data_IF_184792413053
#
_entry.id   IF_184792413053
#
_cell.length_a   1.000
_cell.length_b   1.000
_cell.length_c   1.000
_cell.angle_alpha   90.00
_cell.angle_beta   90.00
_cell.angle_gamma   90.00
#
_symmetry.space_group_name_H-M   'P 1'
#
loop_
_entity.id
_entity.type
_entity.pdbx_description
1 polymer ?
#
# COMPACT_ATOMS: atom_id res chain seq x y z
N UNK A 1 22.09 13.78 32.74
CA UNK A 1 22.56 13.34 31.61
C UNK A 1 21.21 12.16 31.25
N UNK A 2 20.87 11.66 30.94
CA UNK A 2 20.18 10.66 30.71
C UNK A 2 20.51 9.84 29.00
N UNK A 3 21.03 8.81 29.19
CA UNK A 3 21.79 7.86 27.97
C UNK A 3 20.82 7.56 27.43
N UNK A 4 20.47 7.95 25.97
CA UNK A 4 19.73 7.23 25.16
C UNK A 4 20.17 6.21 24.21
N UNK A 5 19.69 4.85 24.35
CA UNK A 5 19.89 4.26 23.84
C UNK A 5 19.56 2.97 22.97
N UNK A 6 20.10 3.79 21.36
CA UNK A 6 19.42 3.48 20.34
C UNK A 6 19.33 1.92 20.19
N UNK A 7 18.04 0.98 20.03
CA UNK A 7 17.85 0.29 19.74
C UNK A 7 17.68 0.11 18.00
N UNK A 8 19.48 -0.52 17.63
CA UNK A 8 19.50 -0.79 16.56
C UNK A 8 18.58 -2.15 15.91
N UNK A 9 17.36 -2.07 14.96
CA UNK A 9 16.75 -3.71 15.18
C UNK A 9 17.43 -4.06 13.73
N UNK A 10 17.91 -5.18 14.33
CA UNK A 10 18.70 -6.16 12.99
C UNK A 10 18.03 -7.06 12.40
N UNK A 11 17.76 -6.99 11.54
CA UNK A 11 16.55 -7.79 10.11
C UNK A 11 17.41 -9.00 9.23
N UNK A 12 17.62 -10.13 10.02
CA UNK A 12 18.07 -11.28 9.96
C UNK A 12 17.51 -11.73 8.52
N UNK A 13 18.57 -11.21 7.60
CA UNK A 13 18.28 -11.96 6.33
C UNK A 13 18.38 -13.30 5.96
N UNK A 14 17.43 -14.20 6.33
CA UNK A 14 17.80 -15.99 6.48
C UNK A 14 17.81 -16.28 4.65
N UNK A 15 19.02 -16.94 3.95
CA UNK A 15 19.14 -17.50 2.66
C UNK A 15 18.52 -18.64 2.45
N UNK A 16 17.79 -18.86 2.26
CA UNK A 16 17.26 -20.39 2.46
C UNK A 16 17.75 -20.84 0.69
N UNK A 17 18.76 -21.46 0.39
CA UNK A 17 19.35 -22.50 -0.53
C UNK A 17 17.99 -23.47 -0.93
N UNK A 18 17.55 -23.35 -1.89
CA UNK A 18 16.87 -24.27 -2.25
C UNK A 18 17.25 -24.85 -3.80
N UNK A 19 17.90 -26.04 -3.86
CA UNK A 19 18.35 -27.55 -4.75
C UNK A 19 17.18 -27.57 -5.35
N UNK A 20 16.82 -27.65 -6.38
CA UNK A 20 16.18 -28.22 -6.78
C UNK A 20 15.18 -27.92 -8.51
N UNK A 21 16.37 -28.93 -9.34
CA UNK A 21 15.37 -29.23 -10.81
C UNK A 21 14.95 -27.91 -11.56
N UNK A 22 15.87 -27.82 -12.74
CA UNK A 22 15.89 -26.37 -13.68
C UNK A 22 15.08 -27.67 -14.54
N UNK A 23 13.67 -26.85 -14.94
CA UNK A 23 13.14 -27.35 -16.18
C UNK A 23 12.77 -26.07 -17.03
N UNK A 24 13.52 -25.75 -18.05
CA UNK A 24 13.39 -24.36 -18.68
C UNK A 24 12.70 -24.29 -19.49
N UNK A 25 11.58 -22.76 -18.87
CA UNK A 25 10.91 -22.08 -19.66
C UNK A 25 11.31 -20.60 -19.80
N UNK A 26 11.66 -20.48 -21.24
CA UNK A 26 12.55 -19.21 -22.00
C UNK A 26 11.49 -18.26 -21.81
N UNK A 27 11.41 -17.35 -20.81
CA UNK A 27 10.44 -15.93 -20.78
C UNK A 27 11.53 -14.86 -20.74
N UNK A 28 11.59 -14.07 -22.40
CA UNK A 28 12.36 -13.32 -22.25
C UNK A 28 11.42 -12.06 -21.81
N UNK A 29 11.85 -11.43 -21.26
CA UNK A 29 11.57 -9.87 -20.91
C UNK A 29 12.27 -9.40 -19.92
N UNK A 30 12.91 -8.23 -20.85
CA UNK A 30 14.44 -7.62 -19.73
C UNK A 30 13.85 -6.34 -19.15
N UNK A 31 13.54 -6.41 -17.79
CA UNK A 31 14.00 -4.67 -16.87
C UNK A 31 15.17 -5.63 -15.78
N UNK A 32 16.65 -4.88 -16.97
CA UNK A 32 17.56 -4.86 -16.17
C UNK A 32 17.84 -3.93 -15.27
N UNK A 33 17.68 -4.26 -14.20
CA UNK A 33 19.11 -2.68 -13.13
C UNK A 33 20.07 -3.48 -12.77
N UNK A 34 21.18 -2.44 -13.63
CA UNK A 34 22.71 -2.53 -13.44
C UNK A 34 22.86 -1.70 -11.94
N UNK A 35 22.99 -2.75 -11.15
CA UNK A 35 23.91 -1.98 -9.56
C UNK A 35 25.32 -2.30 -9.52
N UNK A 36 26.43 -1.66 -9.69
CA UNK A 36 27.58 -1.74 -9.88
C UNK A 36 28.35 -0.96 -8.44
N UNK A 37 28.42 -2.53 -6.93
CA UNK A 37 28.86 -1.78 -5.85
C UNK A 37 30.55 -2.03 -6.03
N UNK A 38 30.91 -1.52 -6.20
CA UNK A 38 32.28 -1.70 -5.36
C UNK A 38 32.68 -1.50 -3.85
N UNK A 39 32.99 -2.87 -3.61
CA UNK A 39 33.58 -3.09 -1.81
C UNK A 39 35.06 -3.44 -1.98
N UNK A 40 35.52 -2.60 -1.19
CA UNK A 40 37.21 -2.65 -1.25
C UNK A 40 38.24 -2.86 -2.16
N UNK A 41 37.68 -2.52 -3.50
CA UNK A 41 38.43 -2.75 -4.65
C UNK A 41 38.27 -4.20 -5.62
N UNK A 42 37.54 -4.73 -5.07
CA UNK A 42 37.03 -5.89 -6.03
C UNK A 42 35.70 -5.75 -6.25
N UNK A 43 35.85 -6.34 -7.80
CA UNK A 43 34.73 -6.44 -8.64
C UNK A 43 33.77 -7.84 -8.04
N UNK A 44 32.87 -7.22 -7.03
CA UNK A 44 31.45 -7.87 -6.47
C UNK A 44 30.66 -8.09 -7.75
N UNK A 45 30.64 -9.73 -8.09
CA UNK A 45 29.22 -10.24 -8.97
C UNK A 45 28.39 -9.42 -9.15
N UNK A 46 28.03 -9.20 -9.97
CA UNK A 46 26.46 -8.69 -10.47
C UNK A 46 25.50 -9.61 -9.86
N UNK A 47 24.92 -9.33 -8.64
CA UNK A 47 23.36 -9.71 -8.32
C UNK A 47 22.48 -8.88 -9.07
N UNK A 48 22.26 -9.79 -10.38
CA UNK A 48 20.50 -8.98 -10.68
C UNK A 48 19.72 -9.33 -9.94
N UNK A 49 18.74 -8.68 -9.32
CA UNK A 49 17.93 -8.92 -8.28
C UNK A 49 17.28 -8.96 -9.47
N UNK A 50 16.92 -9.58 -10.19
CA UNK A 50 15.50 -10.25 -10.95
C UNK A 50 14.13 -9.85 -9.77
N UNK A 51 13.50 -8.81 -9.74
CA UNK A 51 11.92 -8.55 -9.39
C UNK A 51 11.78 -9.93 -9.70
N UNK A 52 11.33 -10.80 -8.68
CA UNK A 52 11.29 -12.38 -9.13
C UNK A 52 9.84 -12.43 -9.60
N UNK A 53 9.73 -12.96 -10.55
CA UNK A 53 8.01 -13.18 -11.06
C UNK A 53 7.26 -13.60 -10.18
N UNK A 54 6.31 -12.60 -9.67
CA UNK A 54 5.37 -13.42 -8.05
C UNK A 54 5.88 -12.33 -7.66
N UNK A 55 6.22 -10.99 -7.32
CA UNK A 55 6.40 -10.06 -6.42
C UNK A 55 5.48 -8.99 -6.94
N UNK A 56 4.92 -8.23 -6.02
CA UNK A 56 4.01 -7.32 -5.91
C UNK A 56 4.94 -5.74 -6.29
N UNK A 57 4.75 -4.79 -7.37
CA UNK A 57 4.83 -4.01 -7.79
C UNK A 57 3.95 -2.79 -7.20
N UNK A 58 4.58 -2.04 -6.41
CA UNK A 58 3.59 -0.59 -6.27
C UNK A 58 3.12 0.11 -7.63
N UNK A 59 2.01 0.19 -7.80
CA UNK A 59 1.67 1.24 -9.22
C UNK A 59 2.52 2.05 -9.43
N UNK A 60 3.15 2.41 -10.49
CA UNK A 60 3.61 3.50 -11.21
C UNK A 60 2.26 5.02 -11.41
N UNK A 61 0.91 4.50 -11.45
CA UNK A 61 -0.38 5.43 -11.48
C UNK A 61 -1.10 4.87 -10.66
N UNK A 62 -1.82 5.73 -9.79
CA UNK A 62 -2.80 5.70 -8.85
C UNK A 62 -4.70 5.10 -9.67
N UNK A 63 -3.82 5.85 -11.25
CA UNK A 63 -5.41 5.92 -11.76
C UNK A 63 -5.97 4.56 -12.31
N UNK A 64 -7.06 4.66 -12.05
CA UNK A 64 -8.20 3.83 -12.32
C UNK A 64 -8.57 3.41 -14.23
N UNK A 65 -7.91 3.01 -14.93
CA UNK A 65 -8.67 3.43 -16.25
C UNK A 65 -9.75 2.91 -16.50
N UNK A 66 -10.28 3.08 -17.77
CA UNK A 66 -11.66 2.77 -17.89
C UNK A 66 -11.35 0.46 -18.31
N UNK A 67 -10.16 0.38 -18.46
CA UNK A 67 -9.93 -1.00 -19.09
C UNK A 67 -9.44 -1.92 -17.49
N UNK A 68 -8.90 -1.07 -16.56
CA UNK A 68 -8.97 -1.56 -15.51
C UNK A 68 -10.81 -1.70 -14.89
N UNK A 69 -11.18 -0.51 -15.07
CA UNK A 69 -12.54 -0.76 -14.24
C UNK A 69 -12.81 -1.48 -14.86
N UNK A 70 -13.24 -1.66 -16.07
CA UNK A 70 -14.03 -3.35 -16.52
C UNK A 70 -13.50 -4.84 -16.38
N UNK A 71 -12.53 -4.50 -15.93
CA UNK A 71 -11.83 -5.73 -15.44
C UNK A 71 -12.14 -6.09 -13.83
N UNK A 72 -12.12 -5.34 -13.39
CA UNK A 72 -12.69 -4.99 -12.09
C UNK A 72 -13.99 -5.63 -11.45
N UNK A 73 -14.79 -4.66 -12.32
CA UNK A 73 -16.51 -4.57 -12.92
C UNK A 73 -16.78 -6.56 -13.21
N UNK A 74 -15.88 -7.00 -14.23
CA UNK A 74 -16.38 -7.97 -14.46
C UNK A 74 -15.72 -9.12 -13.80
N UNK A 75 -14.38 -9.21 -13.04
CA UNK A 75 -14.40 -10.01 -11.65
C UNK A 75 -15.05 -9.93 -10.70
N UNK A 76 -15.58 -8.79 -10.60
CA UNK A 76 -16.78 -9.05 -8.92
C UNK A 76 -17.92 -8.95 -9.13
N UNK A 77 -18.51 -9.02 -10.84
CA UNK A 77 -20.27 -9.30 -10.92
C UNK A 77 -20.67 -10.31 -10.29
N UNK A 78 -20.13 -11.18 -9.75
CA UNK A 78 -20.53 -12.45 -9.07
C UNK A 78 -20.66 -12.48 -7.45
N UNK A 79 -19.91 -10.90 -6.90
CA UNK A 79 -20.40 -11.38 -5.15
C UNK A 79 -21.31 -10.85 -5.06
N UNK A 80 -22.13 -11.18 -3.86
CA UNK A 80 -22.75 -10.33 -3.22
C UNK A 80 -22.47 -9.78 -2.11
N UNK A 81 -22.95 -9.40 -1.36
CA UNK A 81 -23.27 -8.69 0.24
C UNK A 81 -22.43 -7.40 -0.07
N UNK A 82 -21.53 -7.01 -1.09
CA UNK A 82 -20.99 -5.32 -1.00
C UNK A 82 -21.52 -5.00 -2.52
N UNK A 83 -21.42 -3.30 -2.62
CA UNK A 83 -21.27 -2.58 -3.60
C UNK A 83 -19.53 -1.92 -3.46
N UNK A 84 -18.95 -2.70 -4.54
CA UNK A 84 -17.57 -2.16 -4.81
C UNK A 84 -17.44 -1.55 -5.65
N UNK A 85 -16.55 0.33 -5.24
CA UNK A 85 -15.78 0.94 -6.30
C UNK A 85 -14.56 0.89 -6.29
N UNK A 86 -13.83 0.71 -7.24
CA UNK A 86 -12.21 1.04 -7.16
C UNK A 86 -12.10 2.25 -7.53
N UNK A 87 -11.28 2.62 -6.42
CA UNK A 87 -11.25 3.97 -5.89
C UNK A 87 -9.44 4.25 -6.82
N UNK A 88 -8.45 3.36 -6.31
CA UNK A 88 -6.96 3.84 -6.60
C UNK A 88 -6.73 1.87 -7.16
N UNK A 89 -5.72 2.01 -8.44
CA UNK A 89 -4.81 1.12 -8.43
C UNK A 89 -3.53 1.18 -7.55
N UNK A 90 -3.09 -0.07 -6.92
CA UNK A 90 -1.89 0.12 -5.54
C UNK A 90 -0.40 -0.76 -5.96
N UNK A 91 -1.38 -1.61 -6.63
CA UNK A 91 -0.26 -2.67 -7.52
C UNK A 91 -0.27 -3.66 -8.57
N UNK A 92 0.47 -3.96 -8.99
CA UNK A 92 0.33 -5.62 -9.76
C UNK A 92 1.39 -5.96 -9.52
N UNK A 93 1.08 -7.67 -9.91
CA UNK A 93 2.03 -8.30 -9.33
C UNK A 93 2.05 -9.81 -10.68
N UNK A 94 3.30 -10.01 -11.75
CA UNK A 94 3.32 -10.30 -12.61
C UNK A 94 3.33 -12.35 -12.27
N UNK A 95 1.88 -12.82 -13.35
CA UNK A 95 1.80 -14.39 -12.40
C UNK A 95 1.31 -14.93 -13.92
N UNK A 96 0.55 -16.15 -14.07
CA UNK A 96 0.03 -16.89 -15.26
C UNK A 96 -1.46 -15.55 -15.49
N UNK A 97 -0.94 -14.57 -15.99
CA UNK A 97 -1.59 -13.07 -16.21
C UNK A 97 -0.81 -12.26 -15.42
N UNK A 98 -1.98 -11.43 -15.07
CA UNK A 98 -1.44 -10.09 -14.04
C UNK A 98 -2.51 -10.11 -13.02
N UNK A 99 -1.81 -9.84 -11.37
CA UNK A 99 -2.87 -9.64 -10.51
C UNK A 99 -2.74 -8.45 -10.32
N UNK A 100 -4.30 -7.77 -9.69
CA UNK A 100 -4.20 -6.33 -9.19
C UNK A 100 -4.44 -5.88 -8.27
N UNK A 101 -3.87 -5.02 -7.49
CA UNK A 101 -4.50 -4.71 -5.92
C UNK A 101 -5.44 -3.13 -6.09
N UNK A 102 -6.49 -3.09 -5.62
CA UNK A 102 -6.90 -1.99 -5.76
C UNK A 102 -7.33 -1.02 -4.19
N UNK A 103 -7.58 -0.20 -3.97
CA UNK A 103 -7.98 0.56 -3.41
C UNK A 103 -9.28 0.59 -3.54
N UNK A 104 -10.46 0.11 -2.62
CA UNK A 104 -11.87 -0.24 -3.14
C UNK A 104 -12.69 0.49 -1.99
N UNK A 105 -13.85 1.46 -2.53
CA UNK A 105 -14.64 1.35 -1.56
C UNK A 105 -15.84 0.61 -1.38
N UNK A 106 -16.08 0.10 -0.28
CA UNK A 106 -17.36 -0.88 -0.44
C UNK A 106 -18.34 -0.32 0.40
N UNK A 107 -19.44 -0.66 0.14
CA UNK A 107 -20.69 -0.47 0.91
C UNK A 107 -21.52 -1.61 1.07
N UNK A 108 -22.02 -2.29 2.63
CA UNK A 108 -22.38 -3.76 2.57
C UNK A 108 -23.91 -3.13 2.41
N UNK A 109 -24.30 -4.33 1.27
CA UNK A 109 -26.13 -3.94 0.77
C UNK A 109 -27.35 -4.44 1.90
N UNK A 110 -27.09 -3.65 2.75
CA UNK A 110 -27.97 -4.11 3.99
C UNK A 110 -28.51 -2.24 4.17
N UNK A 111 -29.49 -2.97 5.13
CA UNK A 111 -30.33 -1.45 5.85
C UNK A 111 -28.82 -0.59 6.54
N UNK A 112 -28.44 0.50 6.78
CA UNK A 112 -27.48 1.58 7.08
C UNK A 112 -26.22 1.06 6.93
N UNK A 113 -25.91 0.84 5.83
CA UNK A 113 -24.84 0.20 4.93
C UNK A 113 -23.63 1.17 5.31
N UNK A 114 -22.79 0.56 6.58
CA UNK A 114 -21.43 1.04 7.00
C UNK A 114 -20.09 1.09 5.90
N UNK A 115 -20.02 2.15 5.42
CA UNK A 115 -18.59 2.04 4.47
C UNK A 115 -17.43 1.13 4.95
N UNK A 116 -16.97 0.71 4.35
CA UNK A 116 -15.38 0.24 4.40
C UNK A 116 -14.78 0.92 3.60
N UNK A 117 -13.21 0.43 3.67
CA UNK A 117 -12.30 0.34 2.42
C UNK A 117 -11.27 -0.60 2.92
N UNK A 118 -11.31 -1.11 1.29
CA UNK A 118 -10.27 -2.42 1.24
C UNK A 118 -9.53 -2.21 0.60
N UNK A 119 -8.42 -3.26 0.42
CA UNK A 119 -7.59 -4.28 -0.69
C UNK A 119 -8.28 -4.98 -1.25
N UNK A 120 -9.43 -4.87 -2.87
CA UNK A 120 -9.38 -5.76 -3.60
C UNK A 120 -8.57 -6.31 -4.37
N UNK A 121 -8.57 -7.68 -4.64
CA UNK A 121 -7.64 -8.37 -5.57
C UNK A 121 -8.00 -8.97 -6.92
N UNK A 122 -7.57 -9.07 -7.79
CA UNK A 122 -8.41 -9.76 -9.42
C UNK A 122 -7.12 -10.14 -10.09
N UNK A 123 -7.01 -11.21 -10.66
CA UNK A 123 -6.13 -11.91 -11.44
C UNK A 123 -7.16 -11.23 -13.14
N UNK A 124 -6.43 -10.73 -13.65
CA UNK A 124 -6.69 -11.26 -15.02
C UNK A 124 -5.81 -12.19 -16.18
N UNK A 125 -5.89 -13.19 -16.64
CA UNK A 125 -5.54 -14.28 -17.32
C UNK A 125 -5.06 -13.90 -18.73
N UNK A 126 -4.32 -14.68 -18.97
CA UNK A 126 -3.54 -14.27 -20.53
C UNK A 126 -4.73 -13.67 -21.51
N UNK A 127 -5.94 -14.63 -21.26
CA UNK A 127 -7.31 -14.78 -22.41
C UNK A 127 -7.64 -13.43 -22.53
N UNK A 128 -7.51 -12.68 -21.21
CA UNK A 128 -8.20 -11.30 -20.74
C UNK A 128 -9.24 -11.81 -19.86
N UNK A 129 -9.96 -12.81 -19.15
CA UNK A 129 -10.83 -12.91 -18.34
C UNK A 129 -10.24 -12.61 -17.08
N UNK A 130 -10.99 -11.93 -16.02
CA UNK A 130 -10.90 -11.35 -14.69
C UNK A 130 -11.20 -11.96 -13.62
N UNK A 131 -11.03 -12.36 -13.02
CA UNK A 131 -11.74 -13.00 -11.22
C UNK A 131 -11.12 -12.63 -10.30
N UNK A 132 -12.19 -12.19 -9.12
CA UNK A 132 -11.73 -12.17 -8.24
C UNK A 132 -10.88 -12.94 -7.50
N UNK A 133 -9.87 -12.42 -6.35
CA UNK A 133 -8.80 -13.12 -5.30
C UNK A 133 -9.50 -13.27 -4.19
N UNK A 134 -9.52 -11.74 -3.68
CA UNK A 134 -9.80 -11.47 -2.76
C UNK A 134 -10.13 -10.10 -1.74
N UNK A 135 -10.65 -9.88 -0.72
CA UNK A 135 -10.54 -8.53 -0.21
C UNK A 135 -9.99 -8.65 1.19
N UNK A 136 -9.56 -7.82 1.60
CA UNK A 136 -8.98 -7.14 3.31
C UNK A 136 -9.34 -5.97 3.65
N UNK A 137 -9.72 -5.72 4.35
CA UNK A 137 -10.47 -4.66 5.17
C UNK A 137 -9.17 -3.98 5.90
N UNK A 138 -9.13 -2.84 5.05
CA UNK A 138 -8.25 -1.84 5.71
C UNK A 138 -8.70 -1.19 6.79
N UNK A 139 -8.49 -1.68 7.78
CA UNK A 139 -8.96 -1.11 9.27
C UNK A 139 -8.78 -0.05 9.84
N UNK A 140 -9.54 0.86 10.46
CA UNK A 140 -9.01 2.07 11.33
C UNK A 140 -9.19 1.55 12.66
N UNK A 141 -8.19 1.76 13.71
CA UNK A 141 -8.85 1.60 15.19
C UNK A 141 -9.80 1.87 15.59
N UNK A 142 -10.52 1.05 16.07
CA UNK A 142 -11.80 0.84 16.62
C UNK A 142 -13.06 0.90 15.81
N UNK A 143 -12.95 1.14 14.61
CA UNK A 143 -14.15 0.96 13.80
C UNK A 143 -14.49 -1.31 13.75
N UNK A 144 -15.47 -1.35 13.97
CA UNK A 144 -15.99 -2.38 13.42
C UNK A 144 -16.79 -3.23 14.02
N UNK A 145 -17.09 -2.64 15.67
CA UNK A 145 -17.53 -3.50 16.55
C UNK A 145 -18.99 -3.02 16.93
N UNK A 146 -19.48 -1.48 17.18
CA UNK A 146 -20.19 -1.49 17.81
C UNK A 146 -20.93 0.30 17.52
N UNK A 147 -20.76 0.42 15.77
CA UNK A 147 -22.00 1.19 15.75
C UNK A 147 -21.31 3.16 16.04
N UNK A 148 -21.25 3.97 15.67
CA UNK A 148 -21.31 5.38 16.04
C UNK A 148 -20.72 5.39 17.93
N UNK A 149 -19.89 5.23 18.37
CA UNK A 149 -19.34 6.09 19.29
C UNK A 149 -18.50 7.54 19.36
N UNK A 150 -19.36 8.43 19.88
CA UNK A 150 -18.70 9.63 20.16
C UNK A 150 -17.48 9.36 20.22
N UNK A 151 -16.30 10.43 19.39
CA UNK A 151 -14.65 9.92 18.80
C UNK A 151 -14.61 8.71 18.60
N UNK A 152 -15.15 7.89 17.95
CA UNK A 152 -14.51 6.88 16.93
C UNK A 152 -13.82 7.22 15.72
N UNK A 153 -13.05 6.40 14.92
CA UNK A 153 -12.71 6.41 13.83
C UNK A 153 -14.16 6.78 12.86
N UNK A 154 -14.18 7.19 11.69
CA UNK A 154 -15.11 6.66 10.49
C UNK A 154 -14.32 7.06 8.94
N UNK A 155 -14.43 5.92 8.29
CA UNK A 155 -14.32 6.17 7.05
C UNK A 155 -14.48 7.34 6.23
N UNK A 156 -13.34 8.14 5.51
CA UNK A 156 -13.79 9.10 4.52
C UNK A 156 -14.58 8.81 3.80
N UNK A 157 -15.60 9.70 3.21
CA UNK A 157 -16.40 9.78 2.33
C UNK A 157 -15.87 9.88 0.43
N UNK A 158 -15.05 10.22 0.33
CA UNK A 158 -13.84 10.31 -0.41
C UNK A 158 -12.24 10.28 -0.44
N UNK A 159 -11.86 9.31 -1.41
CA UNK A 159 -10.34 9.29 -1.13
C UNK A 159 -9.83 10.48 -1.48
N UNK A 160 -10.06 11.54 -1.68
CA UNK A 160 -9.63 12.44 -2.37
C UNK A 160 -8.21 13.28 -1.62
N UNK A 161 -7.63 12.87 -1.82
CA UNK A 161 -6.00 14.22 -1.25
C UNK A 161 -6.76 16.02 -1.23
N UNK A 162 -7.58 16.30 -0.72
CA UNK A 162 -7.77 18.13 -0.22
C UNK A 162 -6.41 18.79 0.03
N UNK A 163 -6.22 20.21 -0.48
CA UNK A 163 -5.46 20.78 -0.31
C UNK A 163 -4.89 21.19 1.59
N UNK A 164 -5.98 20.89 2.24
CA UNK A 164 -5.92 20.83 3.34
C UNK A 164 -5.75 19.47 4.09
N UNK A 165 -5.61 18.01 3.51
CA UNK A 165 -5.06 17.43 4.37
C UNK A 165 -3.91 16.99 3.17
N UNK A 166 -3.09 17.67 2.37
CA UNK A 166 -1.55 18.45 2.26
C UNK A 166 -0.88 19.08 3.22
N UNK A 167 -1.66 19.87 3.41
CA UNK A 167 -1.37 20.70 4.46
C UNK A 167 -1.04 20.19 5.60
N UNK A 168 -1.77 19.25 6.01
CA UNK A 168 -1.66 18.05 7.27
C UNK A 168 -0.11 17.61 7.02
N UNK A 169 -0.44 16.87 5.98
CA UNK A 169 0.86 16.23 5.74
C UNK A 169 2.03 16.77 5.86
N UNK A 170 2.32 17.85 4.79
CA UNK A 170 3.42 18.81 4.79
C UNK A 170 3.71 19.49 6.21
N UNK A 171 3.36 20.10 7.15
CA UNK A 171 3.15 20.13 8.49
C UNK A 171 3.62 19.09 9.36
N UNK A 172 3.27 17.58 9.48
CA UNK A 172 3.30 16.34 10.12
C UNK A 172 4.72 16.13 9.08
N UNK A 173 5.46 16.59 8.42
CA UNK A 173 6.17 15.88 7.69
C UNK A 173 7.86 16.72 7.18
N UNK A 174 7.66 18.03 7.99
CA UNK A 174 8.37 18.79 8.09
C UNK A 174 10.07 18.62 8.62
N UNK A 175 10.01 18.00 9.69
CA UNK A 175 11.57 17.54 10.40
C UNK A 175 11.54 16.20 10.13
N UNK A 176 10.76 15.44 9.32
CA UNK A 176 10.98 14.12 9.28
C UNK A 176 12.26 13.81 8.28
N UNK A 177 13.15 13.06 8.55
CA UNK A 177 14.27 12.57 7.58
C UNK A 177 14.63 10.87 7.46
N UNK A 178 14.64 10.18 6.62
CA UNK A 178 14.65 8.59 6.28
C UNK A 178 13.77 8.50 5.29
N UNK A 179 13.05 8.97 5.48
CA UNK A 179 11.46 8.25 4.01
C UNK A 179 10.67 10.02 3.80
N UNK A 180 10.20 9.58 2.50
CA UNK A 180 9.47 10.73 2.08
C UNK A 180 8.03 9.63 1.93
N UNK A 181 7.14 10.95 2.04
CA UNK A 181 5.27 10.04 2.21
C UNK A 181 4.80 11.37 1.40
N UNK A 182 4.03 10.54 0.68
CA UNK A 182 3.43 11.13 -0.89
C UNK A 182 2.15 10.08 -1.06
N UNK A 183 1.04 11.67 -0.14
CA UNK A 183 -0.24 10.82 0.29
C UNK A 183 -0.88 10.69 -1.20
N UNK A 184 -1.56 9.40 -0.80
CA UNK A 184 -2.49 8.90 -2.44
C UNK A 184 -4.34 9.07 -2.26
N UNK A 185 -4.63 8.59 -1.33
CA UNK A 185 -5.76 8.68 -0.80
C UNK A 185 -5.91 8.86 0.89
N UNK A 186 -6.88 9.59 1.27
CA UNK A 186 -7.87 9.82 2.33
C UNK A 186 -8.73 8.83 2.59
N UNK A 187 -8.06 8.49 4.06
CA UNK A 187 -8.91 7.35 4.57
C UNK A 187 -9.59 7.02 5.89
N UNK A 188 -9.62 7.96 6.46
CA UNK A 188 -10.66 8.71 7.32
C UNK A 188 -10.02 9.11 8.67
N UNK A 189 -11.01 9.72 9.54
CA UNK A 189 -11.00 10.60 10.44
C UNK A 189 -11.23 10.06 11.80
N UNK A 190 -10.32 10.59 12.90
CA UNK A 190 -11.54 10.40 14.29
C UNK A 190 -11.41 12.09 15.24
N UNK A 191 -12.70 12.34 15.35
CA UNK A 191 -12.78 13.85 16.59
C UNK A 191 -12.62 13.25 17.51
N UNK A 192 -11.43 14.50 17.97
CA UNK A 192 -11.23 14.23 19.08
C UNK A 192 -10.75 15.59 20.03
N UNK A 193 -9.55 16.35 21.35
CA UNK A 193 -9.44 16.98 20.84
C UNK A 193 -8.92 17.50 19.88
N UNK A 194 -9.13 17.97 18.41
CA UNK A 194 -8.69 18.39 17.27
C UNK A 194 -8.94 16.83 16.77
N UNK A 195 -8.18 16.78 15.60
CA UNK A 195 -8.31 15.37 14.65
C UNK A 195 -7.51 14.53 14.24
N UNK A 196 -7.52 13.68 14.75
CA UNK A 196 -6.93 12.68 13.95
C UNK A 196 -6.97 12.12 12.78
N UNK A 197 -5.73 11.80 11.67
CA UNK A 197 -6.26 11.48 10.30
C UNK A 197 -5.35 10.30 9.69
N UNK A 198 -6.35 9.17 8.78
CA UNK A 198 -5.53 8.07 8.28
C UNK A 198 -5.36 8.54 7.08
N UNK A 199 -3.82 8.41 6.07
CA UNK A 199 -4.13 8.47 5.01
C UNK A 199 -3.02 7.93 4.91
N UNK A 200 -3.57 7.17 2.98
CA UNK A 200 -2.40 6.06 2.30
C UNK A 200 -1.48 6.94 1.42
N UNK A 201 -0.13 6.85 2.10
CA UNK A 201 0.56 6.93 1.33
C UNK A 201 1.63 5.87 0.56
N UNK A 202 2.34 6.74 -0.62
CA UNK A 202 3.42 5.81 -1.00
C UNK A 202 4.86 6.46 -0.30
N UNK A 203 5.35 5.40 0.49
CA UNK A 203 6.60 5.85 1.48
C UNK A 203 7.62 5.48 0.58
N UNK A 204 8.78 6.05 0.18
CA UNK A 204 10.43 5.70 -0.53
C UNK A 204 11.07 6.53 0.40
N UNK A 205 12.08 5.51 0.64
CA UNK A 205 13.11 5.27 1.82
C UNK A 205 13.99 6.51 0.81
N UNK A 206 14.67 7.30 1.84
CA UNK A 206 15.88 8.41 1.49
C UNK A 206 17.07 7.85 1.23
N UNK A 207 17.56 6.40 1.60
CA UNK A 207 18.87 5.64 1.97
C UNK A 207 18.62 5.08 0.32
N UNK A 208 20.03 5.86 -0.29
CA UNK A 208 20.09 5.14 -2.12
C UNK A 208 20.77 3.54 -1.77
N UNK A 209 20.62 3.04 -0.63
CA UNK A 209 20.98 1.79 -0.72
C UNK A 209 20.12 0.67 -0.61
N UNK A 210 18.81 1.11 -0.30
CA UNK A 210 17.51 0.75 -0.75
C UNK A 210 16.99 0.48 -2.01
N UNK A 211 17.51 1.02 -2.84
CA UNK A 211 17.13 1.15 -4.20
C UNK A 211 15.49 1.89 -4.51
N UNK A 212 15.27 2.67 -3.51
CA UNK A 212 13.75 3.32 -3.52
C UNK A 212 12.41 1.95 -3.86
N UNK A 213 12.59 1.35 -3.45
CA UNK A 213 11.49 0.42 -3.47
C UNK A 213 10.00 1.18 -3.17
N UNK A 214 9.63 1.69 -3.64
CA UNK A 214 8.35 2.61 -3.22
C UNK A 214 7.13 1.29 -2.25
N UNK A 215 6.57 1.81 -1.13
CA UNK A 215 5.65 0.33 -0.80
C UNK A 215 4.55 1.84 0.07
N UNK A 216 3.08 1.08 0.14
CA UNK A 216 2.27 1.37 0.71
C UNK A 216 2.32 1.82 2.17
N UNK A 217 2.24 2.84 3.08
CA UNK A 217 1.89 3.05 4.50
C UNK A 217 0.65 3.60 4.62
N UNK A 218 0.00 3.48 5.87
CA UNK A 218 -1.05 3.92 6.15
C UNK A 218 -0.28 5.16 7.48
N UNK A 219 -0.52 5.97 7.21
CA UNK A 219 0.03 6.98 8.11
C UNK A 219 -0.95 7.91 9.01
N UNK A 220 -0.73 7.66 10.22
CA UNK A 220 -1.73 8.47 11.39
C UNK A 220 -1.01 9.92 11.81
N UNK A 221 -1.59 10.95 11.59
CA UNK A 221 -1.48 12.69 11.35
C UNK A 221 -2.48 12.85 12.80
N UNK A 222 -2.08 13.15 13.96
CA UNK A 222 -3.00 14.28 14.87
C UNK A 222 -2.76 15.73 14.29
N UNK A 223 -3.82 16.31 14.35
CA UNK A 223 -3.59 17.72 14.25
C UNK A 223 -4.37 18.26 15.58
N UNK A 224 -3.51 19.26 16.21
CA UNK A 224 -4.46 20.09 17.52
C UNK A 224 -4.72 21.21 16.68
N UNK A 225 -6.23 22.11 17.91
CA UNK A 225 -6.77 23.11 17.79
C UNK A 225 -6.38 24.14 17.20
N UNK A 226 -4.99 24.18 16.98
CA UNK A 226 -4.10 25.40 16.93
C UNK A 226 -3.19 25.15 15.06
N UNK A 227 -3.77 23.39 15.20
CA UNK A 227 -3.12 23.51 13.50
C UNK A 227 -2.04 23.13 13.18
N UNK A 228 -1.39 22.58 14.73
CA UNK A 228 -0.26 21.89 14.58
C UNK A 228 -0.50 20.46 13.95
N UNK A 229 0.64 19.65 13.54
CA UNK A 229 0.84 18.32 13.42
C UNK A 229 1.96 17.22 13.39
N UNK A 230 1.38 16.17 13.92
CA UNK A 230 2.26 15.23 14.13
C UNK A 230 2.11 13.97 13.67
N UNK A 231 3.00 13.16 13.08
CA UNK A 231 2.95 11.35 12.74
C UNK A 231 3.11 11.05 14.26
N UNK A 232 1.77 10.27 14.97
CA UNK A 232 1.63 9.45 16.08
C UNK A 232 1.99 7.63 15.80
N UNK A 233 1.91 7.48 14.72
CA UNK A 233 1.82 5.89 14.12
C UNK A 233 1.98 5.78 12.45
N UNK A 234 2.21 4.81 12.06
CA UNK A 234 2.84 4.16 10.49
C UNK A 234 2.61 2.41 10.75
N UNK A 235 1.59 2.45 9.55
CA UNK A 235 0.97 0.76 9.29
C UNK A 235 2.00 0.03 8.00
N UNK A 236 2.45 -0.38 7.19
CA UNK A 236 2.73 -0.66 6.69
C UNK A 236 1.93 -1.53 5.96
N UNK A 237 1.59 -1.16 4.70
CA UNK A 237 0.45 -1.91 3.86
C UNK A 237 1.23 -2.84 2.83
N UNK A 238 1.15 -4.60 3.37
CA UNK A 238 1.65 -5.37 2.45
C UNK A 238 0.71 -6.00 1.62
N UNK A 239 0.84 -5.57 0.13
CA UNK A 239 0.11 -6.58 -1.02
C UNK A 239 0.60 -7.93 -1.18
N UNK A 240 -0.38 -8.46 -0.63
CA UNK A 240 -0.72 -10.30 -0.98
C UNK A 240 -1.35 -11.11 -1.44
N UNK A 241 -1.45 -12.13 -1.74
CA UNK A 241 -2.20 -12.92 -2.09
C UNK A 241 -2.14 -14.25 -1.72
N UNK A 242 -2.62 -15.34 -0.55
CA UNK A 242 -2.21 -15.81 0.20
C UNK A 242 -3.01 -17.03 -0.96
#
# INVERSE_FOLDING_TARGET
>A
MKNITAKILTLGVTAVLFTGCLTACKVTNNSKINTNVKVNGEEVINTEIALGAGSWEAAKSNTVTDELKKYFDDAISKLDGYNHTPALLLGTQVVAGKNYCFLTTSTIQAHNAAREMMLTYINVDPSGKATFLKDDVLKLPGVGDDGDKVGGWSYAESVEITDDIKKVMEKATETLTGATYEPVAYIGSQVVAGTNHAILCKSTPSVAELNGATTYVLVYVYQDLQGNCEITETTDIEMKVS
#
